data_IF_673016932721
#
_entry.id   IF_673016932721
#
_cell.length_a   1.000
_cell.length_b   1.000
_cell.length_c   1.000
_cell.angle_alpha   90.00
_cell.angle_beta   90.00
_cell.angle_gamma   90.00
#
_symmetry.space_group_name_H-M   'P 1'
#
loop_
_entity.id
_entity.type
_entity.pdbx_description
1 polymer ?
#
# COMPACT_ATOMS: atom_id res chain seq x y z
N UNK A 1 -28.39 42.73 -16.43
CA UNK A 1 -27.45 43.69 -17.26
C UNK A 1 -27.38 43.04 -18.61
N UNK A 2 -28.09 43.43 -19.36
CA UNK A 2 -27.77 42.90 -20.83
C UNK A 2 -26.86 43.08 -21.59
N UNK A 3 -26.36 42.39 -22.37
CA UNK A 3 -24.64 41.80 -22.90
C UNK A 3 -25.06 42.75 -24.37
N UNK A 4 -24.26 43.73 -24.54
CA UNK A 4 -23.84 44.87 -25.49
C UNK A 4 -23.90 44.40 -26.54
N UNK A 5 -24.59 44.59 -27.57
CA UNK A 5 -24.62 43.65 -28.81
C UNK A 5 -22.91 43.88 -29.70
N UNK A 6 -22.84 42.88 -30.42
CA UNK A 6 -21.59 42.66 -30.88
C UNK A 6 -21.86 43.39 -32.03
N UNK A 7 -21.14 44.65 -32.57
CA UNK A 7 -21.01 45.45 -33.21
C UNK A 7 -20.12 45.16 -34.88
N UNK A 8 -19.69 43.45 -34.52
CA UNK A 8 -18.74 43.30 -35.95
C UNK A 8 -19.80 42.08 -36.20
N UNK A 9 -20.01 41.70 -37.24
CA UNK A 9 -20.62 40.46 -37.41
C UNK A 9 -19.14 39.42 -38.16
N UNK A 10 -18.54 38.90 -37.36
CA UNK A 10 -17.37 37.59 -37.54
C UNK A 10 -18.14 36.04 -38.02
N UNK A 11 -18.07 35.99 -39.05
CA UNK A 11 -18.99 34.78 -39.84
C UNK A 11 -18.46 33.15 -39.58
N UNK A 12 -16.87 33.78 -39.22
CA UNK A 12 -15.98 32.28 -38.77
C UNK A 12 -15.93 31.74 -37.81
N UNK A 13 -16.31 30.20 -37.16
CA UNK A 13 -16.54 30.40 -35.91
C UNK A 13 -15.09 29.83 -35.12
N UNK A 14 -15.22 30.21 -33.74
CA UNK A 14 -14.14 30.09 -32.61
C UNK A 14 -12.91 31.42 -33.42
N UNK A 15 -13.31 32.56 -34.20
CA UNK A 15 -12.37 33.45 -34.29
C UNK A 15 -13.15 35.01 -33.87
N UNK A 16 -11.99 35.55 -33.14
CA UNK A 16 -12.34 36.68 -32.26
C UNK A 16 -11.85 37.65 -32.27
N UNK A 17 -12.27 39.10 -32.82
CA UNK A 17 -11.27 40.02 -32.99
C UNK A 17 -11.42 41.27 -31.53
N UNK A 18 -9.85 41.38 -31.14
CA UNK A 18 -9.93 41.98 -30.04
C UNK A 18 -9.20 43.81 -30.35
N UNK A 19 -10.23 44.68 -29.83
CA UNK A 19 -9.60 46.06 -30.43
C UNK A 19 -8.56 46.87 -29.06
N UNK A 20 -7.33 46.91 -29.20
CA UNK A 20 -6.71 47.56 -28.09
C UNK A 20 -7.06 49.14 -28.38
N UNK A 21 -7.85 49.95 -26.98
CA UNK A 21 -7.80 50.71 -26.88
C UNK A 21 -7.23 52.07 -26.99
N UNK A 22 -5.74 51.33 -26.38
CA UNK A 22 -4.62 52.38 -26.60
C UNK A 22 -3.75 53.03 -27.38
N UNK A 23 -3.56 51.66 -28.42
CA UNK A 23 -3.23 51.86 -29.89
C UNK A 23 -4.04 51.99 -31.21
N UNK A 24 -5.61 51.95 -30.90
CA UNK A 24 -6.66 51.90 -32.12
C UNK A 24 -6.41 50.55 -32.94
N UNK A 25 -5.43 49.56 -32.60
CA UNK A 25 -4.85 48.53 -33.61
C UNK A 25 -5.81 47.34 -32.90
N UNK A 26 -6.02 46.90 -34.23
CA UNK A 26 -7.13 45.50 -34.45
C UNK A 26 -6.03 43.83 -34.18
N UNK A 27 -6.37 43.51 -33.12
CA UNK A 27 -5.74 41.97 -32.76
C UNK A 27 -6.71 40.71 -32.82
N UNK A 28 -6.57 39.95 -33.62
CA UNK A 28 -7.30 38.41 -34.30
C UNK A 28 -7.04 37.69 -33.09
N UNK A 29 -8.02 36.64 -32.56
CA UNK A 29 -7.26 35.59 -31.52
C UNK A 29 -8.59 34.56 -32.34
N UNK A 30 -7.84 33.39 -32.02
CA UNK A 30 -8.97 31.96 -31.77
C UNK A 30 -9.16 31.56 -31.00
N UNK A 31 -9.98 31.47 -30.23
CA UNK A 31 -10.33 29.76 -29.48
C UNK A 31 -10.64 28.51 -29.70
N UNK A 32 -9.67 27.76 -29.15
CA UNK A 32 -9.98 26.70 -29.27
C UNK A 32 -10.87 25.73 -28.48
N UNK A 33 -11.88 25.56 -29.78
CA UNK A 33 -13.07 24.90 -29.11
C UNK A 33 -12.57 23.61 -27.85
N UNK A 34 -11.87 22.88 -27.83
CA UNK A 34 -11.95 21.60 -26.66
C UNK A 34 -11.24 22.41 -25.79
N UNK A 35 -10.22 23.27 -25.63
CA UNK A 35 -9.25 23.68 -24.04
C UNK A 35 -9.67 25.19 -23.94
N UNK A 36 -10.36 25.83 -24.77
CA UNK A 36 -11.01 27.19 -24.25
C UNK A 36 -10.17 28.06 -24.80
N UNK A 37 -8.44 27.79 -24.48
CA UNK A 37 -8.11 28.62 -24.39
C UNK A 37 -7.91 29.58 -26.03
N UNK A 38 -7.45 31.00 -25.99
CA UNK A 38 -7.36 31.87 -26.49
C UNK A 38 -5.66 31.76 -27.45
N UNK A 39 -6.07 32.16 -28.90
CA UNK A 39 -4.34 31.96 -29.27
C UNK A 39 -4.09 33.05 -30.57
N UNK A 40 -3.33 34.17 -30.14
CA UNK A 40 -2.96 35.59 -30.90
C UNK A 40 -2.89 34.59 -32.51
N UNK A 41 -3.59 35.76 -33.48
CA UNK A 41 -3.67 35.11 -34.43
C UNK A 41 -2.69 36.51 -35.44
N UNK A 42 -2.17 37.68 -34.68
CA UNK A 42 -1.59 39.35 -34.85
C UNK A 42 -2.67 40.15 -35.34
N UNK A 43 -2.34 40.88 -36.48
CA UNK A 43 -3.26 41.99 -36.28
C UNK A 43 -3.90 41.95 -38.17
N UNK A 44 -3.40 41.09 -39.33
CA UNK A 44 -3.81 41.19 -40.05
C UNK A 44 -5.22 39.84 -40.51
N UNK A 45 -6.20 41.01 -41.05
CA UNK A 45 -7.57 39.81 -41.14
C UNK A 45 -7.21 39.02 -42.28
N UNK A 46 -6.83 38.87 -42.79
CA UNK A 46 -6.88 37.93 -44.15
C UNK A 46 -5.86 36.54 -43.25
N UNK A 47 -5.27 36.93 -43.29
CA UNK A 47 -3.90 35.56 -42.66
C UNK A 47 -4.95 35.06 -41.27
N UNK A 48 -5.62 35.91 -40.63
CA UNK A 48 -6.20 35.63 -39.16
C UNK A 48 -7.85 34.67 -39.48
N UNK A 49 -8.06 35.03 -40.89
CA UNK A 49 -9.28 33.98 -41.07
C UNK A 49 -9.60 33.06 -41.82
N UNK A 50 -8.28 32.92 -42.72
CA UNK A 50 -7.08 31.46 -43.42
C UNK A 50 -7.09 30.56 -42.26
N UNK A 51 -6.45 31.05 -41.69
CA UNK A 51 -6.12 30.24 -39.69
C UNK A 51 -6.92 29.38 -39.64
N UNK A 52 -7.92 30.36 -39.04
CA UNK A 52 -9.26 30.04 -38.27
C UNK A 52 -9.95 28.85 -39.10
N UNK A 53 -9.69 29.22 -40.65
CA UNK A 53 -10.59 28.14 -41.37
C UNK A 53 -9.91 26.61 -41.33
N UNK A 54 -8.70 26.62 -41.65
CA UNK A 54 -7.87 25.67 -41.56
C UNK A 54 -7.93 24.52 -40.09
N UNK A 55 -7.45 25.69 -39.37
CA UNK A 55 -7.69 25.28 -37.59
C UNK A 55 -9.08 24.30 -37.26
N UNK A 56 -10.16 24.98 -37.86
CA UNK A 56 -11.88 24.40 -37.82
C UNK A 56 -11.95 23.01 -38.45
N UNK A 57 -10.92 22.92 -39.77
CA UNK A 57 -11.05 21.83 -40.69
C UNK A 57 -10.78 21.18 -39.96
N UNK A 58 -9.13 21.34 -39.77
CA UNK A 58 -8.07 20.13 -38.74
C UNK A 58 -9.06 19.41 -37.56
N UNK A 59 -9.59 20.45 -36.76
CA UNK A 59 -10.14 19.79 -35.40
C UNK A 59 -11.37 19.12 -36.10
N UNK A 60 -11.97 19.43 -36.73
CA UNK A 60 -13.26 18.46 -37.44
C UNK A 60 -12.84 17.47 -37.92
N UNK A 61 -11.90 17.16 -38.75
CA UNK A 61 -11.28 15.74 -39.00
C UNK A 61 -10.99 15.14 -38.05
N UNK A 62 -10.18 15.40 -37.03
CA UNK A 62 -9.76 14.59 -36.09
C UNK A 62 -10.84 14.05 -35.10
N UNK A 63 -11.70 15.37 -34.74
CA UNK A 63 -13.02 14.54 -34.31
C UNK A 63 -13.96 13.80 -35.06
N UNK A 64 -14.34 13.89 -36.37
CA UNK A 64 -14.58 12.81 -37.26
C UNK A 64 -13.92 11.66 -37.18
N UNK A 65 -12.94 11.75 -37.23
CA UNK A 65 -11.76 9.70 -36.74
C UNK A 65 -11.80 9.98 -35.93
N UNK A 66 -12.20 10.17 -34.71
CA UNK A 66 -12.20 9.95 -33.37
C UNK A 66 -13.87 9.15 -33.50
N UNK A 67 -14.68 9.71 -33.31
CA UNK A 67 -16.45 9.92 -33.54
C UNK A 67 -16.40 8.48 -34.52
N UNK A 68 -15.54 8.08 -35.45
CA UNK A 68 -15.59 7.04 -36.33
C UNK A 68 -15.08 5.83 -35.60
N UNK A 69 -13.69 6.21 -35.12
CA UNK A 69 -13.20 5.32 -34.16
C UNK A 69 -14.14 4.46 -32.86
N UNK A 70 -14.77 5.45 -32.67
CA UNK A 70 -15.62 5.36 -31.96
C UNK A 70 -17.13 4.50 -31.92
N UNK A 71 -17.30 5.11 -33.32
CA UNK A 71 -18.69 4.01 -33.37
C UNK A 71 -18.24 3.17 -34.71
N UNK A 72 -17.01 2.65 -34.73
CA UNK A 72 -17.06 1.52 -35.15
C UNK A 72 -16.29 0.30 -33.83
N UNK A 73 -15.54 0.63 -32.97
CA UNK A 73 -15.93 -0.29 -31.83
C UNK A 73 -16.83 0.07 -30.60
N UNK A 74 -17.72 0.87 -31.04
CA UNK A 74 -19.30 1.15 -30.73
C UNK A 74 -20.29 -0.10 -31.22
N UNK A 75 -20.18 -0.47 -32.29
CA UNK A 75 -20.94 -1.06 -33.44
C UNK A 75 -19.95 -2.52 -33.19
N UNK A 76 -19.16 -2.62 -33.00
CA UNK A 76 -18.72 -4.02 -32.74
C UNK A 76 -19.03 -4.38 -30.95
N UNK A 77 -18.70 -3.96 -30.09
CA UNK A 77 -19.45 -3.89 -28.71
C UNK A 77 -20.72 -4.47 -28.54
N UNK A 78 -21.36 -3.46 -30.13
CA UNK A 78 -22.78 -4.01 -29.69
C UNK A 78 -23.31 -5.22 -30.54
N UNK A 79 -22.27 -6.33 -31.04
CA UNK A 79 -22.33 -7.11 -31.67
C UNK A 79 -21.86 -8.33 -30.93
N UNK A 80 -21.00 -8.12 -30.56
CA UNK A 80 -20.30 -9.03 -29.48
C UNK A 80 -20.44 -8.69 -27.76
N UNK A 81 -21.31 -9.46 -26.76
CA UNK A 81 -21.29 -9.11 -25.43
C UNK A 81 -19.96 -9.73 -24.89
N UNK A 82 -19.62 -10.15 -25.47
CA UNK A 82 -17.91 -10.93 -25.33
C UNK A 82 -16.84 -10.13 -24.71
N UNK A 83 -16.91 -8.83 -25.07
CA UNK A 83 -15.35 -7.61 -25.51
C UNK A 83 -15.40 -6.86 -25.01
N UNK A 84 -14.91 -7.19 -23.85
CA UNK A 84 -14.82 -6.09 -22.18
C UNK A 84 -13.16 -5.75 -22.97
N UNK A 85 -13.00 -4.17 -22.94
CA UNK A 85 -11.41 -3.68 -22.43
C UNK A 85 -10.99 -4.49 -20.77
N UNK A 86 -9.57 -3.94 -20.55
CA UNK A 86 -9.09 -4.14 -19.40
C UNK A 86 -9.42 -3.14 -18.94
N UNK A 87 -9.31 -2.37 -19.24
CA UNK A 87 -9.17 -0.77 -18.46
C UNK A 87 -10.87 -0.84 -17.84
N UNK A 88 -11.97 -0.82 -18.49
CA UNK A 88 -13.21 -1.14 -17.63
C UNK A 88 -13.50 -2.17 -16.86
N UNK A 89 -13.43 -3.62 -17.43
CA UNK A 89 -12.87 -4.53 -16.61
C UNK A 89 -12.51 -4.24 -15.23
N UNK A 90 -11.06 -3.39 -14.98
CA UNK A 90 -10.85 -3.53 -13.86
C UNK A 90 -11.36 -2.19 -13.17
N UNK A 91 -12.50 -1.55 -13.42
CA UNK A 91 -13.03 -0.65 -12.70
C UNK A 91 -14.51 -1.35 -12.13
N UNK A 92 -14.95 -2.54 -12.95
CA UNK A 92 -15.79 -3.45 -11.99
C UNK A 92 -15.37 -4.74 -11.10
N UNK A 93 -14.11 -5.04 -11.62
CA UNK A 93 -13.08 -5.38 -10.21
C UNK A 93 -12.74 -4.51 -9.62
N UNK A 94 -12.45 -3.21 -9.30
CA UNK A 94 -12.40 -2.17 -8.12
C UNK A 94 -13.99 -2.50 -7.11
N UNK A 95 -15.11 -2.48 -8.00
CA UNK A 95 -16.32 -2.42 -7.30
C UNK A 95 -16.84 -3.56 -6.76
N UNK A 96 -16.30 -4.92 -7.63
CA UNK A 96 -16.27 -6.26 -6.39
C UNK A 96 -15.54 -6.03 -5.23
N UNK A 97 -14.02 -5.61 -5.06
CA UNK A 97 -13.46 -5.79 -4.21
C UNK A 97 -14.08 -4.71 -2.88
N UNK A 98 -14.71 -3.53 -3.21
CA UNK A 98 -15.06 -2.24 -2.45
C UNK A 98 -16.33 -3.05 -1.83
N UNK A 99 -17.28 -3.93 -2.54
CA UNK A 99 -17.94 -4.73 -2.19
C UNK A 99 -17.83 -5.65 -0.80
N UNK A 100 -16.81 -6.15 -1.08
CA UNK A 100 -16.14 -7.08 0.10
C UNK A 100 -15.26 -7.13 0.98
N UNK A 101 -14.72 -5.75 0.94
CA UNK A 101 -14.46 -4.64 1.74
C UNK A 101 -15.61 -4.41 2.55
N UNK A 102 -16.73 -3.92 2.01
CA UNK A 102 -17.75 -3.50 2.81
C UNK A 102 -18.57 -4.31 3.58
N UNK A 103 -18.98 -5.31 3.12
CA UNK A 103 -18.87 -6.77 3.42
C UNK A 103 -18.05 -7.33 5.04
N UNK A 104 -17.10 -7.06 5.03
CA UNK A 104 -15.83 -6.95 6.10
C UNK A 104 -14.97 -8.09 5.65
N UNK A 105 -15.53 -9.14 4.56
CA UNK A 105 -14.68 -10.32 3.83
C UNK A 105 -13.28 -9.59 3.60
N UNK A 106 -12.84 -8.26 3.04
CA UNK A 106 -11.57 -7.86 3.04
C UNK A 106 -11.22 -6.76 3.46
N UNK A 107 -10.03 -6.83 4.19
CA UNK A 107 -9.34 -6.24 4.98
C UNK A 107 -9.05 -4.74 4.60
N UNK A 108 -9.49 -3.18 4.97
CA UNK A 108 -8.73 -2.11 4.23
C UNK A 108 -7.13 -2.00 3.74
N UNK A 109 -5.86 -2.48 4.53
CA UNK A 109 -5.49 -2.83 4.02
C UNK A 109 -4.58 -4.02 2.63
N UNK A 110 -5.50 -4.94 2.75
CA UNK A 110 -5.83 -5.53 1.76
C UNK A 110 -6.04 -5.24 0.29
N UNK A 111 -7.45 -4.47 0.17
CA UNK A 111 -7.74 -4.00 -0.35
C UNK A 111 -6.74 -2.63 -0.90
N UNK A 112 -6.25 -1.97 -0.60
CA UNK A 112 -5.58 -1.14 -0.93
C UNK A 112 -3.81 -1.67 -1.27
N UNK A 113 -3.53 -2.52 -0.96
CA UNK A 113 -2.45 -3.31 -1.58
C UNK A 113 -2.82 -3.98 -3.53
N UNK A 114 -4.03 -3.97 -3.82
CA UNK A 114 -4.44 -4.51 -5.03
C UNK A 114 -4.54 -3.35 -6.02
N UNK A 115 -4.34 -2.32 -5.13
CA UNK A 115 -4.24 -1.08 -6.35
C UNK A 115 -3.19 -1.07 -7.24
N UNK A 116 -2.12 -0.90 -6.83
CA UNK A 116 -0.58 -0.85 -7.69
C UNK A 116 -0.64 -1.74 -8.61
N UNK A 117 -1.13 -3.56 -8.38
CA UNK A 117 -0.58 -4.63 -9.24
C UNK A 117 -1.57 -3.52 -10.45
N UNK A 118 -3.16 -3.46 -10.05
CA UNK A 118 -4.20 -3.10 -10.83
C UNK A 118 -4.41 -1.62 -11.96
N UNK A 119 -2.99 -0.25 -11.23
CA UNK A 119 -2.88 0.30 -11.91
C UNK A 119 -1.89 0.07 -13.18
N UNK A 120 -1.04 -0.60 -12.64
CA UNK A 120 0.08 -1.34 -13.68
C UNK A 120 -0.59 -2.06 -14.76
N UNK A 121 -1.43 -2.94 -14.37
CA UNK A 121 -2.24 -4.01 -15.95
C UNK A 121 -3.26 -2.83 -16.65
N UNK A 122 -3.61 -1.77 -15.99
CA UNK A 122 -3.87 -0.44 -16.52
C UNK A 122 -3.15 -0.13 -18.02
N UNK A 123 -1.87 0.09 -17.01
CA UNK A 123 -0.81 1.22 -17.89
C UNK A 123 -0.69 0.22 -18.97
N UNK A 124 0.15 -1.02 -18.88
CA UNK A 124 0.39 -1.87 -19.89
C UNK A 124 -0.52 -2.61 -21.01
N UNK A 125 -1.43 -2.81 -20.56
CA UNK A 125 -2.84 -3.70 -20.90
C UNK A 125 -4.47 -2.69 -21.35
N UNK A 126 -4.20 -1.69 -20.75
CA UNK A 126 -5.67 -1.51 -20.51
C UNK A 126 -6.19 -0.85 -21.68
N UNK A 127 -6.20 -0.74 -22.48
CA UNK A 127 -6.68 -0.62 -24.32
C UNK A 127 -7.01 -1.96 -24.77
N UNK A 128 -6.49 -2.96 -24.18
CA UNK A 128 -6.29 -4.11 -25.10
C UNK A 128 -7.38 -5.00 -24.50
N UNK A 129 -7.92 -5.93 -25.22
CA UNK A 129 -8.99 -6.45 -25.07
C UNK A 129 -8.83 -7.51 -23.84
N UNK A 130 -9.82 -7.89 -22.84
CA UNK A 130 -9.65 -8.74 -21.93
C UNK A 130 -9.17 -10.07 -22.52
N UNK A 131 -9.95 -11.16 -23.26
CA UNK A 131 -9.89 -11.82 -23.76
C UNK A 131 -8.47 -12.45 -24.69
N UNK A 132 -7.99 -11.05 -25.45
CA UNK A 132 -6.55 -11.05 -25.53
C UNK A 132 -5.38 -11.18 -24.89
N UNK A 133 -5.18 -10.36 -23.96
CA UNK A 133 -4.20 -10.32 -22.81
C UNK A 133 -3.81 -12.19 -22.69
N UNK A 134 -2.16 -12.46 -23.51
CA UNK A 134 -1.58 -13.28 -22.85
C UNK A 134 -0.72 -13.76 -21.80
N UNK A 135 -0.27 -14.54 -21.83
CA UNK A 135 0.89 -14.95 -20.62
C UNK A 135 1.93 -14.05 -21.05
N UNK A 136 2.33 -13.68 -22.11
CA UNK A 136 3.29 -12.96 -22.38
C UNK A 136 3.37 -11.79 -21.59
N UNK A 137 2.36 -11.47 -22.10
CA UNK A 137 1.85 -9.82 -21.70
C UNK A 137 1.69 -9.74 -20.35
N UNK A 138 1.52 -10.85 -19.29
CA UNK A 138 1.69 -10.67 -17.72
C UNK A 138 3.05 -10.68 -17.49
N UNK A 139 3.70 -11.39 -18.04
CA UNK A 139 5.28 -11.59 -17.83
C UNK A 139 6.33 -10.35 -18.14
N UNK A 140 5.87 -9.50 -18.73
CA UNK A 140 6.28 -8.29 -19.21
C UNK A 140 6.04 -7.42 -17.95
N UNK A 141 5.03 -7.28 -17.67
CA UNK A 141 4.61 -6.48 -16.26
C UNK A 141 5.37 -7.12 -15.05
N UNK A 142 5.32 -8.50 -14.57
CA UNK A 142 6.09 -8.65 -13.93
C UNK A 142 7.67 -8.86 -13.77
N UNK A 143 8.20 -8.96 -14.93
CA UNK A 143 9.44 -8.96 -15.39
C UNK A 143 10.13 -7.59 -15.16
N UNK A 144 9.14 -6.19 -15.61
CA UNK A 144 9.52 -4.89 -15.78
C UNK A 144 9.97 -4.65 -13.67
N UNK A 145 9.24 -5.69 -12.65
CA UNK A 145 8.98 -4.65 -11.19
C UNK A 145 10.27 -5.74 -10.98
N UNK A 146 10.53 -7.12 -11.34
CA UNK A 146 11.95 -7.66 -10.98
C UNK A 146 13.03 -7.16 -11.36
N UNK A 147 13.39 -6.29 -12.14
CA UNK A 147 14.57 -5.66 -13.02
C UNK A 147 14.47 -4.36 -12.41
N UNK A 148 13.80 -3.55 -11.56
CA UNK A 148 13.59 -3.10 -10.17
C UNK A 148 14.25 -3.68 -9.04
N UNK A 149 14.35 -4.99 -9.19
CA UNK A 149 14.66 -5.21 -7.45
C UNK A 149 13.55 -5.67 -6.61
N UNK A 150 12.05 -5.80 -7.14
CA UNK A 150 10.76 -5.67 -6.14
C UNK A 150 10.25 -7.11 -6.49
N UNK A 151 11.56 -8.34 -6.31
CA UNK A 151 10.75 -9.73 -6.21
C UNK A 151 9.29 -9.90 -5.79
N UNK A 152 9.30 -9.69 -4.45
CA UNK A 152 8.01 -9.16 -4.09
C UNK A 152 6.66 -8.93 -4.48
N UNK A 153 6.94 -7.61 -5.00
CA UNK A 153 5.87 -7.20 -5.40
C UNK A 153 5.39 -8.02 -6.83
N UNK A 154 6.38 -8.49 -7.35
CA UNK A 154 5.74 -9.22 -8.40
C UNK A 154 5.15 -10.66 -8.20
N UNK A 155 5.41 -10.73 -7.31
CA UNK A 155 4.89 -11.95 -6.54
C UNK A 155 2.81 -11.49 -6.47
N UNK A 156 2.89 -10.14 -5.68
CA UNK A 156 2.06 -9.48 -5.28
C UNK A 156 1.24 -8.96 -6.78
N UNK A 157 1.72 -8.72 -7.81
CA UNK A 157 0.81 -8.71 -9.18
C UNK A 157 0.30 -9.46 -9.51
N UNK A 158 1.64 -10.60 -9.76
CA UNK A 158 0.90 -12.08 -10.12
C UNK A 158 -0.35 -12.41 -9.30
N UNK A 159 -0.31 -12.18 -8.24
CA UNK A 159 -1.47 -12.98 -7.29
C UNK A 159 -2.90 -11.98 -7.26
N UNK A 160 -2.86 -10.62 -7.88
CA UNK A 160 -4.20 -9.84 -7.62
C UNK A 160 -4.42 -10.34 -9.03
N UNK A 161 -3.40 -9.93 -10.37
CA UNK A 161 -3.89 -10.76 -11.95
C UNK A 161 -4.49 -11.51 -12.20
N UNK A 162 -3.77 -12.89 -10.83
CA UNK A 162 -4.81 -14.44 -10.83
C UNK A 162 -6.42 -14.14 -10.57
N UNK A 163 -6.56 -13.47 -9.41
CA UNK A 163 -7.73 -12.93 -9.17
C UNK A 163 -8.80 -12.01 -10.56
N UNK A 164 -8.42 -11.43 -10.48
CA UNK A 164 -8.59 -10.43 -11.80
C UNK A 164 -9.12 -11.37 -12.16
N UNK A 165 -8.07 -11.83 -13.12
CA UNK A 165 -9.06 -12.91 -14.55
C UNK A 165 -10.04 -14.07 -13.78
N UNK A 166 -10.02 -14.26 -12.40
CA UNK A 166 -11.12 -15.27 -11.87
C UNK A 166 -11.96 -14.83 -11.29
N UNK A 167 -12.43 -13.59 -11.22
CA UNK A 167 -13.43 -12.58 -11.32
C UNK A 167 -13.94 -12.71 -12.49
N UNK A 168 -13.09 -12.33 -13.80
CA UNK A 168 -13.29 -12.25 -15.32
C UNK A 168 -14.21 -13.56 -15.65
N UNK A 169 -13.67 -14.88 -15.35
CA UNK A 169 -14.29 -15.98 -15.50
C UNK A 169 -15.66 -16.17 -14.62
N UNK A 170 -15.92 -15.59 -13.49
CA UNK A 170 -17.17 -15.36 -12.84
C UNK A 170 -18.15 -14.63 -14.10
N UNK A 171 -17.85 -13.76 -14.18
CA UNK A 171 -18.45 -12.77 -15.15
C UNK A 171 -18.70 -12.52 -16.52
N UNK A 172 -18.11 -14.31 -16.85
CA UNK A 172 -18.06 -14.61 -18.59
C UNK A 172 -17.64 -13.89 -19.69
N UNK A 173 -16.57 -13.05 -18.88
CA UNK A 173 -15.84 -12.29 -19.74
C UNK A 173 -15.03 -12.62 -20.34
N UNK A 174 -14.36 -13.74 -19.77
CA UNK A 174 -13.10 -14.89 -20.15
C UNK A 174 -13.98 -16.51 -20.03
N UNK A 175 -13.24 -16.98 -20.87
CA UNK A 175 -13.65 -18.87 -20.67
C UNK A 175 -13.50 -19.04 -19.64
N UNK A 176 -14.50 -20.06 -18.49
CA UNK A 176 -13.74 -20.77 -17.65
C UNK A 176 -12.44 -21.38 -17.71
N UNK A 177 -11.09 -21.79 -16.77
CA UNK A 177 -10.21 -21.61 -16.76
C UNK A 177 -9.06 -20.74 -17.62
N UNK A 178 -9.81 -19.70 -18.25
CA UNK A 178 -8.39 -18.85 -19.07
C UNK A 178 -8.31 -17.81 -18.10
N UNK A 179 -6.97 -18.06 -17.89
CA UNK A 179 -6.42 -17.43 -16.31
C UNK A 179 -4.68 -17.03 -16.86
N UNK A 180 -4.11 -16.10 -17.97
CA UNK A 180 -3.23 -15.91 -18.19
C UNK A 180 -2.09 -15.81 -17.10
N UNK A 181 -2.51 -14.80 -16.14
CA UNK A 181 -1.53 -14.94 -14.92
C UNK A 181 -0.91 -16.21 -14.09
N UNK A 182 -1.99 -16.83 -14.28
CA UNK A 182 -1.74 -18.28 -13.57
C UNK A 182 -0.62 -19.10 -14.67
N UNK A 183 -0.73 -19.17 -15.88
CA UNK A 183 -0.24 -19.79 -16.67
C UNK A 183 1.63 -19.13 -16.47
N UNK A 184 1.60 -18.12 -15.83
CA UNK A 184 3.18 -17.44 -16.28
C UNK A 184 3.82 -18.14 -15.06
N UNK A 185 5.20 -17.74 -14.61
CA UNK A 185 6.22 -18.37 -13.68
C UNK A 185 6.22 -17.33 -12.48
N UNK A 186 5.76 -18.30 -11.01
CA UNK A 186 5.94 -17.61 -9.76
C UNK A 186 7.27 -16.93 -9.98
N UNK A 187 7.40 -15.76 -9.40
CA UNK A 187 8.39 -15.06 -9.27
C UNK A 187 9.06 -15.52 -7.75
N UNK A 188 10.38 -15.81 -7.99
CA UNK A 188 10.95 -16.43 -6.27
C UNK A 188 11.59 -15.27 -5.86
N UNK A 189 11.15 -15.13 -4.19
CA UNK A 189 11.57 -14.04 -3.05
C UNK A 189 12.19 -14.31 -2.80
N UNK A 190 13.68 -14.43 -1.99
CA UNK A 190 14.63 -14.57 -0.76
C UNK A 190 14.28 -13.90 0.38
N UNK A 191 13.84 -14.05 1.07
CA UNK A 191 13.78 -13.57 2.73
C UNK A 191 15.21 -12.72 2.79
N UNK A 192 15.56 -11.00 2.85
CA UNK A 192 16.71 -10.88 3.21
C UNK A 192 16.91 -10.20 4.51
N UNK A 193 15.40 -9.97 4.99
CA UNK A 193 15.89 -9.77 6.11
C UNK A 193 16.44 -10.38 7.73
N UNK A 194 17.56 -10.19 7.94
CA UNK A 194 17.81 -10.82 9.05
C UNK A 194 17.14 -10.87 10.93
N UNK A 195 17.82 -12.33 11.74
CA UNK A 195 16.95 -12.07 13.02
C UNK A 195 17.73 -11.42 13.56
N UNK A 196 17.37 -11.11 15.06
CA UNK A 196 17.68 -10.05 15.75
C UNK A 196 18.01 -11.32 16.77
N UNK A 197 19.37 -11.23 17.55
CA UNK A 197 19.79 -11.65 18.27
C UNK A 197 19.74 -11.09 19.41
N UNK A 198 20.00 -12.01 20.84
CA UNK A 198 19.45 -11.24 22.21
C UNK A 198 20.74 -9.83 22.37
N UNK A 199 22.13 -10.06 22.11
CA UNK A 199 22.50 -9.12 22.47
C UNK A 199 22.68 -7.86 21.45
N UNK A 200 21.89 -8.03 19.79
CA UNK A 200 21.53 -6.83 19.24
C UNK A 200 20.45 -6.40 19.89
N UNK A 201 19.61 -6.96 20.12
CA UNK A 201 18.40 -6.80 20.92
C UNK A 201 19.10 -5.56 22.32
N UNK A 202 19.53 -6.15 23.41
CA UNK A 202 20.48 -5.43 24.30
C UNK A 202 21.07 -4.74 23.96
N UNK A 203 21.55 -4.18 22.89
CA UNK A 203 22.38 -2.92 22.54
C UNK A 203 21.22 -2.10 21.76
N UNK A 204 20.34 -2.58 20.89
CA UNK A 204 19.17 -1.53 20.35
C UNK A 204 18.50 -0.92 21.73
N UNK A 205 18.47 -1.78 22.75
CA UNK A 205 17.68 -1.01 23.76
C UNK A 205 18.04 -0.24 24.57
N UNK A 206 19.80 -0.57 24.83
CA UNK A 206 20.16 -0.12 26.04
C UNK A 206 20.38 1.91 24.44
N UNK A 207 20.14 1.76 23.30
CA UNK A 207 19.99 3.02 22.41
C UNK A 207 18.65 3.37 22.39
N UNK A 208 17.79 2.95 22.77
CA UNK A 208 16.39 3.01 23.11
C UNK A 208 16.26 4.14 24.14
N UNK A 209 17.13 3.98 25.36
CA UNK A 209 16.77 5.28 26.48
C UNK A 209 17.24 6.68 26.13
N UNK A 210 17.79 7.29 24.66
CA UNK A 210 17.75 8.19 24.25
C UNK A 210 16.83 8.76 23.03
N UNK A 211 15.38 7.76 23.09
CA UNK A 211 14.19 8.35 22.28
C UNK A 211 13.14 7.90 23.22
N UNK A 212 11.92 8.92 22.81
CA UNK A 212 10.89 8.61 23.51
C UNK A 212 10.66 7.38 24.21
N UNK A 213 10.34 7.34 25.48
CA UNK A 213 10.17 6.14 26.50
C UNK A 213 9.39 5.18 26.11
N UNK A 214 8.02 5.15 25.31
CA UNK A 214 7.25 4.30 24.56
C UNK A 214 7.99 3.56 23.46
N UNK A 215 9.05 3.72 23.43
CA UNK A 215 9.95 2.69 22.68
C UNK A 215 10.55 1.60 23.32
N UNK A 216 11.22 1.57 24.94
CA UNK A 216 11.32 0.68 25.30
C UNK A 216 10.19 -0.03 26.22
N UNK A 217 9.26 0.68 26.14
CA UNK A 217 7.74 0.02 26.81
C UNK A 217 7.48 -1.21 25.66
N UNK A 218 7.56 -0.51 24.32
CA UNK A 218 7.23 -0.79 23.28
C UNK A 218 7.69 -2.56 23.07
N UNK A 219 9.45 -2.37 23.01
CA UNK A 219 10.25 -3.14 23.41
C UNK A 219 10.02 -4.36 24.17
N UNK A 220 10.04 -4.33 25.56
CA UNK A 220 9.88 -4.76 26.35
C UNK A 220 8.30 -5.89 26.38
N UNK A 221 7.39 -5.09 25.75
CA UNK A 221 6.29 -5.61 25.84
C UNK A 221 6.11 -6.59 24.58
N UNK A 222 7.26 -6.59 23.46
CA UNK A 222 7.46 -7.21 21.99
C UNK A 222 7.85 -8.80 22.70
N UNK A 223 9.06 -8.47 23.35
CA UNK A 223 9.74 -9.48 23.83
C UNK A 223 9.06 -10.45 24.88
N UNK A 224 8.56 -9.93 25.81
CA UNK A 224 7.82 -10.55 26.68
C UNK A 224 6.41 -11.32 26.35
N UNK A 225 5.34 -10.55 25.82
CA UNK A 225 4.47 -11.33 25.16
C UNK A 225 4.25 -11.95 23.54
N UNK A 226 5.60 -11.54 22.76
CA UNK A 226 5.32 -12.10 21.49
C UNK A 226 4.23 -11.41 20.76
N UNK A 227 3.97 -10.16 21.20
CA UNK A 227 2.35 -10.10 20.51
C UNK A 227 3.10 -9.57 19.16
N UNK A 228 2.20 -9.10 18.12
CA UNK A 228 2.36 -8.52 16.83
C UNK A 228 2.33 -6.83 17.46
N UNK A 229 3.33 -5.69 16.41
CA UNK A 229 3.51 -4.53 16.90
C UNK A 229 2.24 -3.96 17.02
N UNK A 230 1.03 -4.23 16.16
CA UNK A 230 0.13 -3.51 16.04
C UNK A 230 -1.47 -3.87 17.16
N UNK A 231 -0.89 -5.00 17.59
CA UNK A 231 -1.57 -5.46 18.85
C UNK A 231 -1.28 -4.86 19.91
N UNK A 232 0.13 -5.05 19.95
CA UNK A 232 0.98 -4.19 21.20
C UNK A 232 0.35 -2.83 21.27
N UNK A 233 0.26 -1.77 20.11
CA UNK A 233 -0.20 -0.52 20.52
C UNK A 233 -1.62 -0.14 20.79
N UNK A 234 -1.95 -1.66 20.48
CA UNK A 234 -3.77 -1.04 21.10
C UNK A 234 -4.21 -2.01 22.52
N UNK A 235 -3.29 -2.59 22.92
CA UNK A 235 -3.28 -2.97 24.53
C UNK A 235 -3.79 -1.95 25.37
N UNK A 236 -4.35 -2.20 26.46
CA UNK A 236 -5.01 -1.13 27.56
C UNK A 236 -4.79 -1.42 28.73
N UNK A 237 -4.88 -0.90 29.80
CA UNK A 237 -4.68 -1.26 31.12
C UNK A 237 -5.79 -1.86 31.70
N UNK A 238 -7.01 -1.69 30.88
CA UNK A 238 -8.18 -2.29 31.05
C UNK A 238 -8.04 -4.10 31.12
N UNK A 239 -7.78 -4.18 29.58
CA UNK A 239 -7.42 -5.53 29.08
C UNK A 239 -6.90 -6.14 30.30
N UNK A 240 -6.36 -6.16 31.27
CA UNK A 240 -5.73 -6.85 32.34
C UNK A 240 -6.90 -6.80 33.25
N UNK A 241 -6.78 -8.44 33.76
CA UNK A 241 -8.02 -8.82 34.57
C UNK A 241 -7.13 -10.27 34.76
N UNK A 242 -8.23 -10.72 36.08
CA UNK A 242 -7.38 -12.07 36.36
C UNK A 242 -6.18 -12.84 36.69
N UNK A 243 -4.82 -11.90 36.69
CA UNK A 243 -3.75 -11.63 36.50
C UNK A 243 -3.43 -12.14 35.13
N UNK A 244 -4.18 -11.65 34.32
CA UNK A 244 -3.63 -12.22 32.86
C UNK A 244 -3.82 -10.94 31.57
N UNK A 245 -3.08 -10.62 31.02
CA UNK A 245 -3.10 -9.53 29.90
C UNK A 245 -3.77 -10.37 28.82
N UNK A 246 -5.34 -9.75 28.52
CA UNK A 246 -6.17 -10.29 27.28
C UNK A 246 -5.96 -9.69 26.17
N UNK A 247 -5.55 -10.41 25.01
CA UNK A 247 -5.23 -9.74 23.71
C UNK A 247 -6.23 -10.41 22.40
N UNK A 248 -6.65 -9.78 21.84
CA UNK A 248 -7.68 -10.16 20.66
C UNK A 248 -6.68 -9.77 19.52
N UNK A 249 -5.88 -10.97 18.75
CA UNK A 249 -5.51 -10.28 17.29
C UNK A 249 -6.08 -9.93 16.48
N UNK A 250 -5.21 -8.37 15.65
CA UNK A 250 -6.24 -8.02 14.32
C UNK A 250 -5.94 -8.98 13.30
N UNK A 251 -4.72 -9.31 12.77
CA UNK A 251 -4.93 -9.85 12.14
C UNK A 251 -5.56 -11.29 11.46
N UNK A 252 -5.70 -12.13 12.80
CA UNK A 252 -6.00 -13.85 13.00
C UNK A 252 -7.17 -13.66 13.46
N UNK A 253 -7.28 -12.55 14.52
CA UNK A 253 -8.82 -12.68 15.22
C UNK A 253 -8.38 -13.28 16.35
N UNK A 254 -7.47 -14.29 16.55
CA UNK A 254 -7.24 -14.58 18.02
C UNK A 254 -6.75 -14.51 19.28
N UNK A 255 -8.06 -15.12 20.40
CA UNK A 255 -7.69 -14.60 21.51
C UNK A 255 -6.72 -15.15 22.90
N UNK A 256 -6.07 -14.62 23.53
CA UNK A 256 -5.26 -15.08 23.88
C UNK A 256 -5.00 -14.59 25.55
N UNK A 257 -4.96 -15.03 26.37
CA UNK A 257 -4.71 -14.43 28.06
C UNK A 257 -3.17 -15.16 28.23
N UNK A 258 -2.53 -14.03 28.48
CA UNK A 258 -0.89 -14.27 28.88
C UNK A 258 -0.82 -13.85 30.01
N UNK A 259 -0.31 -14.53 31.50
CA UNK A 259 -0.57 -14.77 32.80
C UNK A 259 1.08 -13.37 33.12
N UNK A 260 0.35 -12.74 33.92
CA UNK A 260 1.17 -11.75 34.22
C UNK A 260 3.13 -11.95 35.18
N UNK A 261 2.51 -13.18 35.27
CA UNK A 261 3.91 -14.11 36.54
C UNK A 261 4.61 -14.76 34.89
N UNK A 262 4.30 -14.52 33.47
CA UNK A 262 5.21 -14.54 32.28
C UNK A 262 6.31 -14.02 32.80
N UNK A 263 7.74 -15.05 33.08
CA UNK A 263 8.88 -13.99 32.97
C UNK A 263 9.88 -14.85 31.62
N UNK A 264 10.41 -13.78 31.12
CA UNK A 264 11.56 -13.95 30.26
C UNK A 264 12.29 -14.19 31.08
N UNK A 265 13.51 -15.09 31.02
CA UNK A 265 14.68 -15.31 32.00
C UNK A 265 16.30 -14.66 31.46
N UNK A 266 15.99 -14.71 29.81
CA UNK A 266 16.79 -13.48 29.08
C UNK A 266 17.41 -12.40 29.30
N UNK A 267 16.49 -11.88 29.87
CA UNK A 267 16.25 -10.37 30.66
C UNK A 267 15.68 -10.02 31.70
N UNK A 268 15.12 -11.48 32.51
CA UNK A 268 15.07 -11.18 34.13
C UNK A 268 13.64 -10.74 34.31
N UNK A 269 12.99 -10.31 34.00
CA UNK A 269 11.50 -9.28 33.79
C UNK A 269 10.68 -10.12 33.51
N UNK A 270 10.14 -9.96 34.28
CA UNK A 270 7.98 -10.44 34.19
C UNK A 270 7.34 -9.79 33.35
N UNK A 271 6.27 -10.33 32.51
CA UNK A 271 5.23 -9.35 32.06
C UNK A 271 4.49 -8.11 33.65
N UNK A 272 4.47 -8.74 34.16
CA UNK A 272 4.06 -7.64 35.78
C UNK A 272 4.93 -6.54 35.95
N UNK A 273 6.30 -6.70 35.73
CA UNK A 273 7.42 -5.60 35.88
C UNK A 273 7.08 -5.36 34.26
N UNK A 274 6.73 -5.72 33.49
CA UNK A 274 7.08 -4.49 32.11
C UNK A 274 5.84 -3.80 32.32
N UNK A 275 4.97 -3.96 32.68
CA UNK A 275 3.42 -4.10 32.94
C UNK A 275 3.90 -2.57 34.04
N UNK A 276 4.07 -2.78 34.89
CA UNK A 276 4.44 -1.25 35.80
C UNK A 276 5.35 -0.74 35.28
N UNK A 277 6.39 -1.02 34.26
CA UNK A 277 7.13 0.06 33.70
C UNK A 277 6.43 1.30 32.61
N UNK A 278 5.47 0.36 32.14
CA UNK A 278 5.00 1.05 31.24
C UNK A 278 3.68 2.15 31.91
N UNK A 279 3.67 1.62 33.21
CA UNK A 279 2.89 2.92 33.91
C UNK A 279 3.58 4.39 34.46
N UNK A 280 3.02 5.20 34.39
CA UNK A 280 4.08 6.80 34.71
C UNK A 280 3.52 7.80 35.04
N UNK A 281 3.58 8.47 35.15
CA UNK A 281 2.21 9.43 35.65
C UNK A 281 1.48 10.41 34.58
N UNK A 282 1.68 9.56 33.50
CA UNK A 282 1.02 10.02 32.72
C UNK A 282 -1.00 9.24 32.83
N UNK A 283 -1.62 9.88 32.67
CA UNK A 283 -3.23 9.27 32.41
C UNK A 283 -3.46 8.92 30.97
N UNK A 284 -3.40 7.54 30.93
CA UNK A 284 -3.65 7.23 29.46
C UNK A 284 -4.42 5.68 30.02
N UNK A 285 -5.02 5.44 28.67
CA UNK A 285 -5.80 4.00 28.86
C UNK A 285 -4.74 2.89 28.19
N UNK A 286 -3.95 3.28 27.17
CA UNK A 286 -3.17 2.10 26.89
C UNK A 286 -1.23 2.02 27.74
N UNK A 287 -1.40 0.85 27.31
CA UNK A 287 0.50 0.52 27.97
C UNK A 287 1.76 0.91 27.23
N UNK A 288 1.21 1.72 26.27
CA UNK A 288 2.14 2.28 25.17
C UNK A 288 1.53 3.62 24.78
N UNK A 289 2.09 4.79 25.03
CA UNK A 289 0.90 5.83 24.88
C UNK A 289 2.26 7.17 25.20
N UNK A 290 2.00 7.79 24.11
CA UNK A 290 2.99 9.35 24.40
C UNK A 290 3.01 9.98 26.03
N UNK A 291 4.12 10.17 26.32
CA UNK A 291 4.44 10.84 27.85
C UNK A 291 4.46 12.32 27.85
N UNK A 292 4.76 12.90 26.62
CA UNK A 292 4.79 14.58 26.28
C UNK A 292 3.69 14.80 24.94
N UNK A 293 3.00 16.35 24.94
CA UNK A 293 2.46 16.52 23.76
C UNK A 293 3.55 16.87 22.38
N UNK A 294 3.31 15.96 21.30
CA UNK A 294 3.82 16.20 20.22
C UNK A 294 2.63 17.03 19.18
N UNK A 295 3.81 17.12 17.74
CA UNK A 295 2.64 17.85 17.15
C UNK A 295 1.83 16.96 16.30
N UNK A 296 1.67 15.74 16.38
CA UNK A 296 1.07 14.71 15.95
C UNK A 296 0.44 14.02 16.87
N UNK A 297 0.30 13.89 18.20
CA UNK A 297 -0.31 13.28 19.33
C UNK A 297 0.01 14.31 20.26
N UNK A 298 -1.27 13.84 21.12
CA UNK A 298 -1.34 14.33 22.74
C UNK A 298 -0.69 13.71 23.50
N UNK A 299 -0.53 14.17 24.98
CA UNK A 299 -0.33 13.60 26.16
C UNK A 299 -1.00 12.65 26.36
N UNK A 300 -0.71 11.03 26.55
CA UNK A 300 -1.68 10.45 27.06
C UNK A 300 -2.18 9.43 25.96
N UNK A 301 -2.06 9.68 25.10
CA UNK A 301 -2.34 9.50 23.49
C UNK A 301 -1.75 7.76 22.72
N UNK A 302 -2.65 7.17 22.19
CA UNK A 302 -1.70 6.14 21.67
C UNK A 302 -0.62 6.26 20.77
N UNK A 303 0.56 5.36 20.59
CA UNK A 303 1.09 5.50 19.91
C UNK A 303 1.10 4.19 18.52
N UNK A 304 1.00 4.97 17.46
CA UNK A 304 1.04 4.01 16.27
C UNK A 304 1.89 3.00 16.17
N UNK A 305 1.81 1.72 15.20
CA UNK A 305 2.31 1.28 15.07
C UNK A 305 3.71 1.70 13.79
N UNK A 306 3.25 2.82 13.02
CA UNK A 306 4.22 3.59 12.47
C UNK A 306 4.81 4.11 13.05
N UNK A 307 4.88 4.52 13.99
CA UNK A 307 5.74 5.73 14.96
C UNK A 307 6.45 4.65 15.79
N UNK A 308 6.17 3.19 16.05
CA UNK A 308 7.15 2.35 17.28
C UNK A 308 7.79 1.94 16.29
N UNK A 309 7.83 1.96 15.13
CA UNK A 309 8.63 0.81 14.37
C UNK A 309 9.52 2.00 13.50
N UNK A 310 9.35 3.30 13.17
CA UNK A 310 10.03 4.32 12.75
C UNK A 310 11.29 4.84 13.76
N UNK A 311 10.17 4.54 15.10
CA UNK A 311 11.34 5.27 16.34
C UNK A 311 12.38 4.38 16.59
N UNK A 312 12.37 2.79 16.09
CA UNK A 312 12.92 1.50 16.78
C UNK A 312 13.85 1.71 15.68
N UNK A 313 13.62 1.87 14.26
CA UNK A 313 14.48 2.23 13.00
C UNK A 313 15.34 2.84 13.57
N UNK A 314 15.34 4.32 13.76
CA UNK A 314 16.19 5.54 14.42
C UNK A 314 17.13 4.84 15.77
N UNK A 315 16.51 4.47 16.59
CA UNK A 315 17.28 3.55 17.68
C UNK A 315 18.43 2.76 16.94
N UNK A 316 18.01 1.92 16.44
CA UNK A 316 18.36 0.20 15.59
C UNK A 316 19.83 1.33 14.68
N UNK A 317 19.63 2.33 13.85
CA UNK A 317 20.71 2.92 13.39
C UNK A 317 21.50 3.84 13.91
N UNK A 318 21.31 3.96 15.22
CA UNK A 318 22.30 4.67 15.80
C UNK A 318 22.71 3.86 16.90
N UNK A 319 22.34 2.69 16.98
CA UNK A 319 23.67 1.65 18.28
C UNK A 319 24.82 0.92 17.88
N UNK A 320 25.02 1.64 16.74
CA UNK A 320 26.74 1.32 16.28
C UNK A 320 26.85 -0.11 15.69
N UNK A 321 25.85 -0.75 16.10
CA UNK A 321 25.65 -1.86 14.62
C UNK A 321 25.58 -1.95 13.08
N UNK A 322 26.07 -2.90 12.29
CA UNK A 322 26.10 -2.72 10.64
C UNK A 322 25.28 -4.22 10.83
N UNK A 323 24.83 -3.71 9.19
CA UNK A 323 23.69 -5.24 8.55
C UNK A 323 23.64 -4.65 6.71
N UNK A 324 24.01 -5.83 6.36
CA UNK A 324 24.18 -5.34 5.22
C UNK A 324 22.30 -4.52 4.36
N UNK A 325 22.84 -3.69 3.30
CA UNK A 325 21.88 -2.84 2.90
C UNK A 325 20.27 -3.68 2.63
N UNK A 326 19.16 -3.13 3.75
CA UNK A 326 18.39 -3.86 3.28
C UNK A 326 17.86 -5.03 4.40
N UNK A 327 18.64 -5.81 5.26
CA UNK A 327 18.80 -6.93 5.43
C UNK A 327 18.18 -6.56 7.46
N UNK A 328 18.48 -5.22 7.54
CA UNK A 328 18.90 -4.94 9.63
C UNK A 328 17.70 -5.30 9.92
N UNK A 329 17.58 -5.96 11.02
CA UNK A 329 16.48 -6.29 11.51
C UNK A 329 15.53 -5.13 12.24
N UNK A 330 14.19 -5.57 11.69
CA UNK A 330 13.33 -4.98 12.01
C UNK A 330 12.33 -4.96 13.47
N UNK A 331 11.19 -3.62 13.94
CA UNK A 331 10.75 -4.28 15.51
C UNK A 331 10.05 -5.58 15.74
N UNK A 332 9.72 -5.49 14.03
CA UNK A 332 8.84 -7.21 14.12
C UNK A 332 8.99 -8.62 14.63
N UNK A 333 11.18 -8.62 14.14
CA UNK A 333 11.80 -9.80 14.86
C UNK A 333 12.27 -9.81 15.98
N UNK A 334 11.36 -8.89 17.30
CA UNK A 334 11.30 -9.18 18.17
C UNK A 334 10.32 -10.22 18.61
N UNK A 335 9.33 -10.41 17.81
CA UNK A 335 8.04 -11.74 18.23
C UNK A 335 9.15 -12.74 17.74
N UNK A 336 9.89 -13.14 16.27
CA UNK A 336 10.99 -14.23 16.52
C UNK A 336 11.84 -14.55 17.17
N UNK A 337 12.34 -13.76 17.80
CA UNK A 337 13.52 -13.23 18.88
C UNK A 337 12.69 -13.77 20.24
N UNK A 338 11.70 -13.49 20.95
CA UNK A 338 10.41 -14.16 21.80
C UNK A 338 10.21 -15.23 22.02
N UNK A 339 10.04 -16.00 20.25
CA UNK A 339 10.00 -17.04 20.50
C UNK A 339 10.82 -18.36 20.41
N UNK A 340 11.99 -17.82 20.26
CA UNK A 340 13.36 -18.67 20.10
C UNK A 340 14.02 -18.92 22.14
N UNK A 341 13.47 -17.21 22.61
CA UNK A 341 13.78 -17.63 24.08
C UNK A 341 13.24 -18.02 25.07
N UNK A 342 11.66 -18.24 24.47
CA UNK A 342 10.62 -18.92 25.13
C UNK A 342 10.41 -20.58 24.94
N UNK A 343 10.96 -20.72 23.80
CA UNK A 343 11.00 -22.41 23.42
C UNK A 343 12.07 -22.81 24.26
N UNK A 344 13.15 -22.10 24.33
CA UNK A 344 14.14 -22.80 25.29
C UNK A 344 14.11 -22.94 26.91
N UNK A 345 13.35 -21.80 27.27
CA UNK A 345 12.49 -22.22 28.45
C UNK A 345 11.46 -22.96 28.66
N UNK A 346 10.70 -24.03 27.33
CA UNK A 346 10.01 -24.90 27.66
C UNK A 346 8.45 -24.40 27.67
N UNK A 347 8.16 -22.96 26.87
CA UNK A 347 6.90 -21.99 27.21
C UNK A 347 6.39 -23.00 25.66
N UNK A 348 5.41 -22.92 25.88
CA UNK A 348 4.60 -23.38 24.25
C UNK A 348 4.44 -22.02 23.56
N UNK A 349 5.18 -21.81 22.85
CA UNK A 349 5.48 -20.46 21.75
C UNK A 349 4.10 -20.49 20.97
N UNK A 350 3.96 -21.56 20.06
CA UNK A 350 2.55 -21.75 19.41
C UNK A 350 1.31 -21.39 19.88
N UNK A 351 1.45 -21.57 21.44
CA UNK A 351 -0.05 -20.80 21.75
C UNK A 351 0.12 -19.17 21.97
N UNK A 352 1.56 -19.15 22.60
CA UNK A 352 1.56 -17.66 23.19
C UNK A 352 1.87 -17.15 21.81
N UNK A 353 1.78 -17.60 20.49
CA UNK A 353 2.21 -16.44 19.30
C UNK A 353 0.54 -16.41 18.67
N UNK A 354 -0.59 -17.34 19.06
CA UNK A 354 -1.51 -17.22 18.65
C UNK A 354 -1.32 -18.11 17.00
N UNK A 355 -0.31 -19.40 16.59
CA UNK A 355 -0.43 -19.78 15.49
C UNK A 355 -1.36 -20.97 15.47
N UNK A 356 -2.09 -21.51 14.50
CA UNK A 356 -2.71 -22.35 14.47
C UNK A 356 -2.24 -23.88 13.91
N UNK A 357 -1.70 -23.18 13.72
CA UNK A 357 -0.06 -24.56 12.92
C UNK A 357 1.31 -24.39 13.13
N UNK A 358 1.88 -25.83 13.70
CA UNK A 358 3.25 -25.54 13.94
C UNK A 358 4.38 -25.00 12.97
N UNK A 359 3.93 -25.48 11.71
CA UNK A 359 4.37 -25.11 10.20
C UNK A 359 4.83 -23.40 10.57
N UNK A 360 4.26 -22.82 11.18
CA UNK A 360 3.79 -20.97 10.93
C UNK A 360 5.19 -20.96 12.63
N UNK A 361 4.57 -21.47 13.61
CA UNK A 361 6.04 -21.19 14.63
C UNK A 361 7.64 -21.75 14.14
N UNK A 362 7.57 -22.82 13.60
CA UNK A 362 8.69 -23.07 13.22
C UNK A 362 9.67 -22.01 11.97
N UNK A 363 8.50 -21.42 11.49
CA UNK A 363 9.16 -20.46 10.80
C UNK A 363 9.83 -19.02 11.54
N UNK A 364 9.22 -19.06 12.63
CA UNK A 364 10.17 -18.31 13.79
C UNK A 364 10.87 -18.89 14.55
N UNK A 365 11.41 -20.09 14.45
CA UNK A 365 12.35 -20.52 15.44
C UNK A 365 13.28 -20.22 14.07
N UNK A 366 13.38 -20.58 12.80
CA UNK A 366 14.40 -20.41 11.93
C UNK A 366 15.20 -19.00 12.06
N UNK A 367 16.34 -19.17 12.55
CA UNK A 367 17.27 -18.40 12.84
C UNK A 367 18.32 -17.80 11.73
N UNK A 368 17.58 -18.14 10.36
CA UNK A 368 18.24 -17.59 8.51
C UNK A 368 19.51 -18.30 8.51
N UNK A 369 20.17 -19.33 9.70
CA UNK A 369 21.56 -19.58 9.46
C UNK A 369 22.43 -18.45 10.08
N UNK A 370 21.82 -17.24 10.67
CA UNK A 370 22.51 -16.48 11.37
C UNK A 370 23.53 -17.06 12.46
N UNK A 371 23.44 -17.58 13.48
CA UNK A 371 24.03 -18.01 14.47
C UNK A 371 24.04 -20.13 13.54
N UNK A 372 25.12 -20.26 14.11
CA UNK A 372 25.90 -21.97 13.70
C UNK A 372 24.46 -22.59 14.74
N UNK A 373 24.62 -23.83 14.38
CA UNK A 373 24.15 -25.14 14.98
C UNK A 373 24.68 -25.92 15.70
N UNK A 374 25.16 -25.48 17.63
CA UNK A 374 25.38 -26.41 18.37
C UNK A 374 24.75 -27.72 18.72
N UNK A 375 25.77 -29.23 18.25
CA UNK A 375 24.91 -30.50 18.27
C UNK A 375 25.82 -30.85 19.75
N UNK A 376 24.79 -30.60 20.83
CA UNK A 376 25.03 -31.20 22.17
C UNK A 376 25.66 -32.18 22.16
N UNK A 377 26.69 -32.70 22.89
CA UNK A 377 26.85 -34.20 23.06
C UNK A 377 26.33 -34.87 24.02
#
# INVERSE_FOLDING_TARGET
MAARPRTHKIIIPNLYRKLDKRNGKIYWQYKHPITGKFHSLGTDEQEARETAIQANTIIAEQHTRQLLSINERLSKIKTNKSEISVDIWMDKYLDIQKERLDIGELKINSYRQKMKPINLFRQYCGTKILKEITALDIAEIIDSIKVLGHSRMAQVVRMVLIDVFKEAQHAGYVPPGYNPAKATKQPRNRVKRERMTLDEWRTIYQQAKNHPPYLQCGMLLALTTGQRIGDICKMKFSDIWDDMLHIQQEKTGSKLAIPLSLKCEAINLSLRDVVAQCRDAVVSKYLVHYRHTTAQAKRGEQVTPNTLTTTFKKARDKCGLTWEKGTAPTFHEQRSLSERLYREQGINTQKLLGHKTQNMTDKYHDDRGKEWQIIAV
#
